data_IF_586764122853
#
_entry.id   IF_586764122853
#
_cell.length_a   1.000
_cell.length_b   1.000
_cell.length_c   1.000
_cell.angle_alpha   90.00
_cell.angle_beta   90.00
_cell.angle_gamma   90.00
#
_symmetry.space_group_name_H-M   'P 1'
#
loop_
_entity.id
_entity.type
_entity.pdbx_description
1 polymer ?
#
# COMPACT_ATOMS: atom_id res chain seq x y z
N UNK A 1 -13.72 -8.46 36.36
CA UNK A 1 -13.74 -8.98 35.30
C UNK A 1 -14.40 -9.44 34.18
N UNK A 2 -14.40 -9.21 33.06
CA UNK A 2 -15.12 -9.29 31.71
C UNK A 2 -15.32 -10.89 31.58
N UNK A 3 -16.36 -11.56 32.04
CA UNK A 3 -16.26 -13.01 31.14
C UNK A 3 -15.63 -12.93 29.96
N UNK A 4 -15.91 -14.46 29.22
CA UNK A 4 -14.93 -15.22 28.26
C UNK A 4 -16.33 -14.81 26.89
N UNK A 5 -15.68 -13.37 25.91
CA UNK A 5 -16.62 -13.19 25.29
C UNK A 5 -16.50 -14.43 23.98
N UNK A 6 -17.43 -15.21 23.33
CA UNK A 6 -17.05 -15.97 22.36
C UNK A 6 -16.48 -14.55 21.12
N UNK A 7 -16.13 -16.29 20.29
CA UNK A 7 -15.28 -15.57 19.02
C UNK A 7 -16.42 -14.71 18.00
N UNK A 8 -16.13 -13.94 17.23
CA UNK A 8 -16.91 -13.08 16.80
C UNK A 8 -17.75 -14.06 16.17
N UNK A 9 -18.87 -13.90 15.85
CA UNK A 9 -19.93 -14.85 14.93
C UNK A 9 -19.41 -15.41 13.52
N UNK A 10 -18.93 -17.04 13.79
CA UNK A 10 -18.42 -17.12 12.35
C UNK A 10 -17.34 -17.46 11.76
N UNK A 11 -15.88 -16.28 12.91
CA UNK A 11 -14.69 -17.09 12.86
C UNK A 11 -14.45 -18.50 13.55
N UNK A 12 -13.33 -19.56 12.85
CA UNK A 12 -13.04 -20.42 13.90
C UNK A 12 -11.52 -20.02 14.16
N UNK A 13 -10.64 -20.72 14.59
CA UNK A 13 -9.37 -20.46 15.47
C UNK A 13 -8.59 -20.91 14.14
N UNK A 14 -8.34 -21.63 13.69
CA UNK A 14 -7.60 -22.00 12.41
C UNK A 14 -7.61 -20.67 11.56
N UNK A 15 -9.13 -19.82 11.07
CA UNK A 15 -8.86 -18.51 10.57
C UNK A 15 -8.24 -17.53 10.99
N UNK A 16 -8.30 -17.18 12.26
CA UNK A 16 -7.70 -16.27 13.42
C UNK A 16 -6.04 -16.34 12.97
N UNK A 17 -5.79 -18.00 13.19
CA UNK A 17 -4.23 -17.76 13.01
C UNK A 17 -4.03 -17.64 11.62
N UNK A 18 -4.54 -17.87 10.52
CA UNK A 18 -4.33 -17.92 8.98
C UNK A 18 -3.97 -16.36 8.63
N UNK A 19 -5.23 -15.26 9.26
CA UNK A 19 -5.00 -13.93 9.49
C UNK A 19 -4.14 -13.63 9.93
N UNK A 20 -4.07 -14.02 10.96
CA UNK A 20 -2.81 -13.38 11.81
C UNK A 20 -1.25 -13.70 11.08
N UNK A 21 -0.94 -14.62 10.87
CA UNK A 21 0.04 -14.98 9.31
C UNK A 21 0.32 -14.46 8.72
N UNK A 22 -0.69 -14.19 7.54
CA UNK A 22 -1.04 -13.35 6.23
C UNK A 22 -0.40 -11.54 6.56
N UNK A 23 -1.15 -11.08 7.82
CA UNK A 23 -1.08 -10.46 8.18
C UNK A 23 0.64 -9.80 8.71
N UNK A 24 1.14 -11.13 9.29
CA UNK A 24 2.48 -10.84 9.65
C UNK A 24 3.63 -10.70 8.11
N UNK A 25 3.54 -11.93 7.74
CA UNK A 25 3.99 -11.96 5.73
C UNK A 25 4.19 -10.44 5.62
N UNK A 26 2.95 -9.81 5.12
CA UNK A 26 2.23 -8.68 4.58
C UNK A 26 3.13 -7.52 5.36
N UNK A 27 3.33 -7.26 6.87
CA UNK A 27 3.98 -6.71 7.25
C UNK A 27 5.63 -6.28 7.50
N UNK A 28 6.34 -7.46 7.99
CA UNK A 28 7.32 -7.71 7.48
C UNK A 28 7.96 -7.48 5.74
N UNK A 29 7.36 -8.39 4.98
CA UNK A 29 7.73 -7.82 3.45
C UNK A 29 7.80 -6.38 3.53
N UNK A 30 6.81 -5.78 3.39
CA UNK A 30 6.44 -4.55 3.29
C UNK A 30 6.91 -3.52 4.06
N UNK A 31 7.43 -3.52 5.07
CA UNK A 31 8.40 -2.72 5.67
C UNK A 31 9.20 -3.17 5.40
N UNK A 32 9.88 -4.32 5.17
CA UNK A 32 11.73 -4.80 4.44
C UNK A 32 11.49 -3.80 3.24
N UNK A 33 10.69 -4.40 2.11
CA UNK A 33 10.70 -3.65 0.76
C UNK A 33 10.86 -1.85 0.24
N UNK A 34 10.03 -1.39 1.59
CA UNK A 34 10.00 -0.10 1.82
C UNK A 34 10.51 0.67 2.33
N UNK A 35 11.20 -0.45 3.33
CA UNK A 35 12.71 0.42 4.21
C UNK A 35 13.98 0.40 3.57
N UNK A 36 13.91 0.01 2.57
CA UNK A 36 15.22 -0.59 1.29
C UNK A 36 15.16 0.56 0.41
N UNK A 37 13.80 1.25 -0.34
CA UNK A 37 13.30 2.22 -0.62
C UNK A 37 14.12 3.62 -0.16
N UNK A 38 13.06 3.63 0.76
CA UNK A 38 13.71 4.81 1.80
C UNK A 38 15.29 4.76 1.99
N UNK A 39 15.82 3.86 2.19
CA UNK A 39 17.60 3.62 2.29
C UNK A 39 18.33 4.19 1.03
N UNK A 40 17.47 3.38 -0.14
CA UNK A 40 18.34 3.56 -1.08
C UNK A 40 18.13 4.90 -1.22
N UNK A 41 17.06 5.79 -1.39
CA UNK A 41 16.94 6.91 -1.64
C UNK A 41 17.79 8.12 -1.05
N UNK A 42 17.81 7.45 0.18
CA UNK A 42 18.94 8.63 1.33
C UNK A 42 20.62 8.10 1.08
N UNK A 43 20.69 7.03 0.92
CA UNK A 43 22.16 6.78 0.47
C UNK A 43 22.67 6.47 -0.81
N UNK A 44 22.10 6.85 -1.89
CA UNK A 44 22.64 6.81 -3.39
C UNK A 44 22.04 8.32 -3.65
N UNK A 45 22.99 9.24 -4.30
CA UNK A 45 22.73 10.45 -4.78
C UNK A 45 21.97 10.75 -5.49
N UNK A 46 22.81 9.58 -6.57
CA UNK A 46 21.90 9.98 -7.77
C UNK A 46 20.82 9.88 -8.20
N UNK A 47 19.53 8.70 -7.00
CA UNK A 47 18.38 8.71 -6.62
C UNK A 47 17.63 10.36 -6.02
N UNK A 48 18.61 11.30 -5.54
CA UNK A 48 17.82 12.22 -4.84
C UNK A 48 17.27 13.69 -5.98
N UNK A 49 15.78 13.06 -6.85
CA UNK A 49 15.69 13.50 -7.63
C UNK A 49 13.91 13.84 -7.58
N UNK A 50 13.05 15.22 -8.01
CA UNK A 50 11.74 15.43 -7.88
C UNK A 50 10.83 14.29 -7.65
N UNK A 51 10.86 13.22 -8.99
CA UNK A 51 10.18 12.06 -9.06
C UNK A 51 10.76 10.65 -8.41
N UNK A 52 11.67 10.75 -7.64
CA UNK A 52 11.86 9.88 -6.61
C UNK A 52 11.60 10.16 -5.16
N UNK A 53 11.61 11.59 -4.63
CA UNK A 53 10.93 12.11 -3.51
C UNK A 53 9.33 11.89 -3.30
N UNK A 54 8.91 11.33 -4.55
CA UNK A 54 7.47 10.71 -4.96
C UNK A 54 7.67 9.79 -4.29
N UNK A 55 8.23 9.04 -5.12
CA UNK A 55 8.17 7.68 -4.44
C UNK A 55 8.97 7.04 -2.92
N UNK A 56 9.60 8.08 -2.79
CA UNK A 56 10.13 7.92 -0.92
C UNK A 56 9.06 8.25 -0.49
N UNK A 57 8.15 9.12 -0.60
CA UNK A 57 6.73 10.25 -0.20
C UNK A 57 5.52 8.36 0.14
N UNK A 58 5.68 7.59 -1.35
CA UNK A 58 4.57 6.36 -1.27
C UNK A 58 5.46 5.43 -0.22
N UNK A 59 6.81 5.41 -0.49
CA UNK A 59 7.18 3.98 0.35
C UNK A 59 7.36 4.20 2.15
N UNK A 60 6.87 5.72 2.62
CA UNK A 60 6.38 6.16 3.82
C UNK A 60 5.25 6.03 3.58
N UNK A 61 4.50 6.25 3.31
CA UNK A 61 3.04 5.42 3.53
C UNK A 61 3.27 4.64 3.71
N UNK A 62 3.27 3.58 2.41
CA UNK A 62 2.94 1.58 2.42
C UNK A 62 3.91 1.14 2.98
N UNK A 63 4.66 1.85 3.84
CA UNK A 63 5.48 1.48 5.70
C UNK A 63 4.83 1.69 6.48
N UNK A 64 3.77 2.56 6.58
CA UNK A 64 2.78 3.44 7.45
C UNK A 64 1.59 2.06 7.40
N UNK A 65 0.94 1.67 6.11
CA UNK A 65 0.25 0.38 6.11
C UNK A 65 0.36 -0.76 6.50
N UNK A 66 2.13 -0.83 6.30
CA UNK A 66 2.77 -2.69 7.16
C UNK A 66 2.70 -2.33 8.56
N UNK A 67 3.17 -1.52 9.09
CA UNK A 67 3.30 -1.43 10.49
C UNK A 67 1.71 -1.31 11.44
N UNK A 68 0.76 -0.64 10.33
CA UNK A 68 -0.66 -1.02 10.99
C UNK A 68 -1.17 -2.51 11.01
N UNK A 69 -0.40 -2.83 9.70
CA UNK A 69 -0.50 -4.65 9.38
C UNK A 69 0.02 -5.30 10.83
N UNK A 70 1.07 -5.01 10.96
CA UNK A 70 2.19 -5.66 12.03
C UNK A 70 1.22 -5.33 13.57
N UNK A 71 0.55 -4.37 13.49
CA UNK A 71 0.02 -4.16 14.90
C UNK A 71 -1.47 -5.10 14.93
N UNK A 72 -2.36 -5.07 13.81
CA UNK A 72 -3.72 -5.86 13.44
C UNK A 72 -2.95 -8.07 13.52
N UNK A 73 -1.63 -7.59 12.87
CA UNK A 73 -1.18 -9.59 13.46
C UNK A 73 -0.65 -9.47 14.57
N UNK A 74 -0.26 -9.18 15.45
CA UNK A 74 0.23 -8.69 17.20
C UNK A 74 -1.31 -9.08 17.40
N UNK A 75 -1.83 -8.51 17.17
CA UNK A 75 -3.24 -8.30 18.17
C UNK A 75 -3.73 -10.01 17.85
N UNK A 76 -3.89 -10.30 16.96
CA UNK A 76 -4.61 -12.01 16.14
C UNK A 76 -3.99 -13.08 17.01
N UNK A 77 -2.37 -13.09 16.70
CA UNK A 77 -1.60 -14.01 17.14
C UNK A 77 -2.08 -14.00 18.87
N UNK A 78 -1.85 -12.87 19.39
CA UNK A 78 -2.29 -12.81 20.62
C UNK A 78 -3.49 -13.58 21.08
N UNK A 79 -4.79 -13.06 20.22
CA UNK A 79 -5.85 -13.52 20.27
C UNK A 79 -5.68 -15.09 20.10
N UNK A 80 -4.99 -15.73 19.17
CA UNK A 80 -4.78 -17.38 19.09
C UNK A 80 -3.83 -17.87 20.18
N UNK A 81 -3.14 -17.29 20.83
CA UNK A 81 -2.51 -18.04 21.77
C UNK A 81 -2.76 -17.45 23.10
N UNK A 82 -3.99 -16.77 23.25
CA UNK A 82 -4.90 -16.94 24.18
C UNK A 82 -6.24 -18.52 24.33
N UNK A 83 -6.55 -18.40 22.84
CA UNK A 83 -7.84 -19.52 22.97
C UNK A 83 -6.96 -21.35 23.16
N UNK A 84 -5.52 -21.08 22.44
CA UNK A 84 -4.57 -22.15 22.96
C UNK A 84 -4.42 -22.45 24.29
N UNK A 85 -4.77 -21.85 25.11
CA UNK A 85 -4.91 -22.17 26.56
C UNK A 85 -3.22 -21.67 27.20
N UNK A 86 -2.52 -20.75 26.60
CA UNK A 86 -1.74 -19.74 27.21
C UNK A 86 -2.48 -18.66 27.83
N UNK A 87 -2.52 -17.94 29.58
CA UNK A 87 -2.92 -17.28 29.76
C UNK A 87 -2.75 -15.20 29.48
N UNK A 88 -2.85 -15.28 28.10
CA UNK A 88 -3.13 -13.80 28.04
C UNK A 88 -4.20 -12.83 28.04
N UNK A 89 -4.32 -11.96 29.14
CA UNK A 89 -5.20 -11.37 29.81
C UNK A 89 -6.61 -10.43 28.49
N UNK A 90 -5.81 -10.59 27.27
CA UNK A 90 -6.41 -9.32 26.35
C UNK A 90 -7.13 -10.37 25.15
N UNK A 91 -8.74 -10.72 25.67
CA UNK A 91 -9.54 -11.29 24.56
C UNK A 91 -9.90 -10.57 23.45
N UNK A 92 -9.74 -9.29 23.49
CA UNK A 92 -10.29 -8.31 22.36
C UNK A 92 -9.26 -7.33 21.76
N UNK A 93 -9.31 -6.54 20.59
CA UNK A 93 -7.82 -5.82 20.47
C UNK A 93 -7.65 -4.93 21.87
N UNK A 94 -5.59 -4.91 22.35
CA UNK A 94 -5.33 -4.58 23.30
C UNK A 94 -5.25 -3.49 23.62
N UNK A 95 -5.43 -2.59 22.32
CA UNK A 95 -5.03 -1.35 23.23
C UNK A 95 -6.57 -0.22 23.60
N UNK A 96 -7.60 -0.73 23.80
CA UNK A 96 -8.94 -0.33 23.79
C UNK A 96 -9.58 0.74 22.87
N UNK A 97 -10.42 1.69 23.41
CA UNK A 97 -10.90 2.34 22.33
C UNK A 97 -10.18 3.53 21.40
N UNK A 98 -9.46 4.38 22.21
CA UNK A 98 -8.43 5.24 22.11
C UNK A 98 -7.84 4.94 20.81
N UNK A 99 -6.99 3.28 21.11
CA UNK A 99 -5.93 2.53 20.92
C UNK A 99 -6.74 2.59 19.29
N UNK A 100 -8.17 2.21 19.21
CA UNK A 100 -8.45 1.55 17.99
C UNK A 100 -8.50 2.19 17.54
N UNK A 101 -9.38 4.03 17.62
CA UNK A 101 -9.34 5.51 17.10
C UNK A 101 -8.32 5.70 16.47
N UNK A 102 -6.88 5.42 17.12
CA UNK A 102 -5.63 5.51 16.70
C UNK A 102 -5.21 4.84 15.81
N UNK A 103 -5.77 3.78 15.70
CA UNK A 103 -5.00 2.74 14.92
C UNK A 103 -6.12 2.84 13.79
N UNK A 104 -6.98 3.24 13.57
CA UNK A 104 -8.19 3.68 12.39
C UNK A 104 -7.98 4.44 11.61
N UNK A 105 -6.99 5.58 12.16
CA UNK A 105 -6.98 7.11 11.49
C UNK A 105 -5.34 7.11 10.83
N UNK A 106 -4.48 6.15 12.04
CA UNK A 106 -3.16 5.63 11.13
C UNK A 106 -3.17 4.77 10.04
N UNK A 107 -4.06 3.85 9.89
CA UNK A 107 -4.28 3.01 8.91
C UNK A 107 -4.76 3.74 8.09
N UNK A 108 -5.45 4.48 7.88
CA UNK A 108 -6.44 5.11 6.88
C UNK A 108 -6.09 6.75 6.38
N UNK A 109 -5.16 7.28 7.27
CA UNK A 109 -4.24 8.33 6.67
C UNK A 109 -3.22 7.45 5.58
N UNK A 110 -2.36 6.60 5.86
CA UNK A 110 -1.04 6.13 5.03
C UNK A 110 -1.80 5.59 3.65
N UNK A 111 -3.17 4.85 4.11
CA UNK A 111 -3.88 4.23 2.93
C UNK A 111 -3.83 5.42 1.79
N UNK A 112 -4.47 6.71 2.21
CA UNK A 112 -4.87 7.57 1.47
C UNK A 112 -3.71 8.43 0.74
N UNK A 113 -2.87 8.46 1.82
CA UNK A 113 -1.25 9.24 1.25
C UNK A 113 -0.95 7.88 0.38
N UNK A 114 -1.09 6.54 0.25
CA UNK A 114 -0.60 5.63 -0.91
C UNK A 114 -1.32 5.67 -2.30
N UNK A 115 -2.66 5.85 -1.78
CA UNK A 115 -3.48 6.12 -3.24
C UNK A 115 -3.16 7.29 -3.97
N UNK A 116 -2.82 8.43 -2.69
CA UNK A 116 -2.78 10.03 -3.53
C UNK A 116 -1.16 10.02 -4.06
N UNK A 117 -0.14 9.36 -3.90
CA UNK A 117 1.26 9.53 -4.08
C UNK A 117 0.99 8.09 -5.42
N UNK A 118 0.37 7.56 -5.61
CA UNK A 118 0.56 6.57 -7.06
C UNK A 118 0.13 7.60 -7.71
N UNK A 119 -1.43 8.62 -7.72
CA UNK A 119 -1.87 8.96 -8.67
C UNK A 119 -0.63 10.16 -9.29
N UNK A 120 -0.14 10.89 -7.95
CA UNK A 120 0.98 11.75 -8.36
C UNK A 120 2.27 11.35 -9.06
N UNK A 121 2.58 10.43 -8.93
CA UNK A 121 3.74 9.56 -9.55
C UNK A 121 3.10 9.32 -11.02
N UNK A 122 2.03 9.02 -11.10
CA UNK A 122 1.61 9.22 -12.58
C UNK A 122 1.27 10.22 -13.30
N UNK A 123 0.82 11.15 -12.69
CA UNK A 123 0.64 12.00 -13.01
C UNK A 123 2.41 13.07 -13.35
N UNK A 124 3.32 13.04 -12.48
CA UNK A 124 4.59 13.38 -12.84
C UNK A 124 4.87 12.75 -14.13
N UNK A 125 4.83 11.43 -14.09
CA UNK A 125 5.82 10.22 -14.94
C UNK A 125 5.14 10.42 -16.69
N UNK A 126 3.61 10.99 -16.44
CA UNK A 126 3.03 11.34 -17.95
C UNK A 126 3.60 12.58 -18.43
N UNK A 127 4.32 13.84 -17.58
CA UNK A 127 4.48 15.17 -17.57
C UNK A 127 5.87 15.13 -18.46
N UNK A 128 6.54 14.03 -17.62
CA UNK A 128 8.07 13.70 -17.76
C UNK A 128 8.30 13.27 -19.38
N UNK A 129 7.00 12.42 -19.67
CA UNK A 129 7.97 11.52 -20.85
C UNK A 129 6.84 12.48 -21.99
N UNK A 130 5.72 12.75 -21.78
CA UNK A 130 4.61 13.19 -22.74
C UNK A 130 4.76 14.43 -23.39
N UNK A 131 5.35 15.59 -21.77
CA UNK A 131 5.23 16.88 -22.25
C UNK A 131 6.49 17.25 -22.04
N UNK A 132 7.44 16.68 -21.72
CA UNK A 132 9.19 16.97 -21.23
C UNK A 132 9.33 17.95 -20.85
N UNK A 133 8.15 18.27 -19.46
CA UNK A 133 7.80 18.78 -17.98
C UNK A 133 8.94 18.03 -17.41
N UNK A 134 9.69 19.10 -16.92
CA UNK A 134 10.76 18.23 -15.50
C UNK A 134 9.81 18.57 -14.53
N UNK A 135 9.39 18.01 -13.12
CA UNK A 135 9.09 18.39 -12.33
C UNK A 135 10.29 18.83 -11.30
N UNK A 136 9.73 20.29 -10.86
CA UNK A 136 10.67 21.23 -9.53
C UNK A 136 10.83 20.28 -9.06
N UNK A 137 11.93 20.99 -7.53
CA UNK A 137 12.05 20.19 -6.44
C UNK A 137 11.20 21.03 -5.27
N UNK A 138 10.56 22.32 -5.76
CA UNK A 138 9.52 22.96 -5.10
C UNK A 138 7.90 22.66 -5.45
N UNK A 139 7.75 22.30 -6.55
CA UNK A 139 6.50 21.65 -6.72
C UNK A 139 6.52 20.09 -6.34
N UNK A 140 7.65 19.58 -6.21
CA UNK A 140 7.31 18.01 -5.40
C UNK A 140 7.43 18.36 -4.04
N UNK A 141 7.65 18.65 -3.64
CA UNK A 141 7.79 18.90 -1.89
C UNK A 141 6.55 19.53 -1.50
N UNK A 142 5.85 20.38 -2.40
CA UNK A 142 4.26 20.69 -2.47
C UNK A 142 3.40 19.78 -2.73
N UNK A 143 3.78 18.70 -3.89
CA UNK A 143 2.51 17.92 -4.12
C UNK A 143 2.44 16.62 -3.39
N UNK A 144 4.24 16.62 -2.19
CA UNK A 144 4.10 15.67 -1.16
C UNK A 144 3.60 15.96 -0.16
N UNK A 145 3.67 17.44 0.14
CA UNK A 145 2.81 17.96 1.71
C UNK A 145 1.39 18.27 1.17
N UNK A 146 1.02 18.12 -0.09
CA UNK A 146 -0.43 18.40 -0.07
C UNK A 146 -1.12 16.76 -0.23
N UNK A 147 -0.60 15.68 -0.46
CA UNK A 147 -0.42 14.70 -0.03
C UNK A 147 -1.13 14.13 1.40
N UNK A 148 -0.24 14.40 1.83
CA UNK A 148 0.15 13.91 3.71
C UNK A 148 -1.19 14.80 4.05
N UNK A 149 -1.45 16.78 3.96
CA UNK A 149 -2.54 16.93 4.99
C UNK A 149 -3.68 16.80 4.23
N UNK A 150 -3.93 16.52 2.71
CA UNK A 150 -5.25 15.97 2.26
C UNK A 150 -5.80 14.77 2.76
N UNK A 151 -4.71 13.48 3.05
CA UNK A 151 -4.85 12.52 3.80
C UNK A 151 -5.06 12.35 5.20
N UNK A 152 -4.25 13.65 6.04
CA UNK A 152 -4.77 13.63 7.42
C UNK A 152 -6.24 14.60 7.72
N UNK A 153 -5.88 15.27 6.72
CA UNK A 153 -7.84 15.61 6.88
C UNK A 153 -8.69 14.85 7.24
N UNK A 154 -9.10 14.45 6.12
CA UNK A 154 -10.19 13.28 5.96
C UNK A 154 -9.93 11.95 7.05
N UNK A 155 -8.94 11.41 7.26
CA UNK A 155 -8.98 10.59 8.09
C UNK A 155 -8.95 11.05 9.33
N UNK A 156 -8.92 12.49 9.99
CA UNK A 156 -9.02 13.49 11.52
C UNK A 156 -10.61 13.20 11.24
N UNK A 157 -11.68 13.40 10.13
CA UNK A 157 -13.02 13.50 10.33
C UNK A 157 -13.85 13.15 10.84
N UNK A 158 -13.62 11.38 10.74
CA UNK A 158 -14.21 10.14 11.80
C UNK A 158 -14.03 10.43 13.23
N UNK A 159 -12.89 11.03 13.12
CA UNK A 159 -12.56 11.48 14.98
C UNK A 159 -13.45 12.69 15.58
N UNK A 160 -13.58 13.61 14.18
CA UNK A 160 -14.78 14.55 14.33
C UNK A 160 -15.79 14.28 14.51
N UNK A 161 -16.28 13.08 14.19
CA UNK A 161 -17.52 12.11 14.16
C UNK A 161 -18.43 12.61 12.82
N UNK A 162 -17.78 12.99 11.65
CA UNK A 162 -18.08 12.50 10.28
C UNK A 162 -17.66 11.18 10.04
N UNK A 163 -18.09 10.27 10.08
CA UNK A 163 -17.53 8.70 10.48
C UNK A 163 -17.86 8.57 11.74
N UNK A 164 -16.97 7.37 11.58
CA UNK A 164 -16.45 6.54 13.31
C UNK A 164 -15.51 5.62 12.31
N UNK A 165 -14.47 5.28 13.59
CA UNK A 165 -13.57 4.22 13.27
C UNK A 165 -13.91 3.15 14.27
N UNK A 166 -14.36 2.43 13.97
CA UNK A 166 -14.25 0.56 14.46
C UNK A 166 -13.99 -0.64 14.45
N UNK A 167 -14.48 -1.84 15.08
CA UNK A 167 -13.65 -2.86 14.97
C UNK A 167 -14.01 -3.32 13.37
N UNK A 168 -12.78 -3.88 12.75
CA UNK A 168 -13.24 -4.93 11.64
C UNK A 168 -13.70 -6.10 12.38
N UNK A 169 -14.27 -7.01 11.51
CA UNK A 169 -15.50 -8.05 11.78
C UNK A 169 -14.40 -8.97 12.65
N UNK A 170 -13.20 -9.37 12.47
CA UNK A 170 -12.23 -10.43 13.35
C UNK A 170 -11.95 -10.30 14.45
N UNK A 171 -12.14 -8.29 14.29
CA UNK A 171 -12.10 -7.87 16.24
C UNK A 171 -10.16 -7.46 16.18
N UNK A 172 -9.51 -7.69 15.36
CA UNK A 172 -7.75 -7.53 15.57
C UNK A 172 -7.06 -6.27 14.79
N UNK A 173 -8.09 -5.69 14.24
CA UNK A 173 -7.48 -4.12 13.97
C UNK A 173 -8.41 -3.45 13.40
N UNK A 174 -8.88 -2.29 13.55
CA UNK A 174 -10.11 -0.92 13.33
C UNK A 174 -9.79 -0.44 12.30
N UNK A 175 -10.82 -0.07 11.61
CA UNK A 175 -11.26 0.76 10.29
C UNK A 175 -12.37 1.51 10.26
N UNK A 176 -12.78 2.33 9.05
CA UNK A 176 -14.23 2.89 8.82
C UNK A 176 -14.86 1.64 9.02
N UNK A 177 -15.94 2.08 9.93
CA UNK A 177 -17.76 1.65 10.77
C UNK A 177 -17.93 1.64 9.24
N UNK A 178 -18.29 0.60 8.20
CA UNK A 178 -19.38 0.83 7.10
C UNK A 178 -20.39 -0.32 7.75
N UNK A 179 -20.13 -0.90 9.19
CA UNK A 179 -21.24 -1.19 9.44
C UNK A 179 -22.45 -0.62 9.82
N UNK A 180 -22.46 0.60 10.13
CA UNK A 180 -23.45 2.26 10.48
C UNK A 180 -23.69 2.00 9.62
N UNK A 181 -25.17 1.95 8.74
CA UNK A 181 -25.90 2.56 8.14
C UNK A 181 -26.17 4.06 8.84
N UNK A 182 -25.99 5.21 9.56
CA UNK A 182 -26.49 6.44 10.08
C UNK A 182 -25.72 7.48 8.87
N UNK A 183 -26.50 8.19 8.72
CA UNK A 183 -26.85 9.54 7.76
C UNK A 183 -25.20 9.54 7.57
N UNK A 184 -24.63 10.19 8.52
CA UNK A 184 -22.95 11.05 8.74
C UNK A 184 -21.66 9.63 8.16
N UNK A 185 -21.88 8.53 8.43
CA UNK A 185 -20.92 7.69 8.28
C UNK A 185 -21.41 7.22 6.93
N UNK A 186 -22.80 6.93 6.04
CA UNK A 186 -23.48 6.78 4.67
C UNK A 186 -22.76 7.80 4.05
N UNK A 187 -22.68 9.40 4.37
CA UNK A 187 -22.38 10.60 3.37
C UNK A 187 -20.63 10.45 3.56
N UNK A 188 -20.05 9.82 4.61
CA UNK A 188 -18.66 9.70 4.55
C UNK A 188 -17.96 8.85 3.97
N UNK A 189 -18.78 7.38 3.69
CA UNK A 189 -18.15 6.75 2.75
C UNK A 189 -17.93 6.94 1.47
N UNK A 190 -19.49 7.65 0.86
CA UNK A 190 -19.77 8.13 0.02
C UNK A 190 -18.71 8.80 -1.40
N UNK A 191 -18.42 9.93 0.55
CA UNK A 191 -17.40 10.82 0.03
C UNK A 191 -15.79 10.76 -0.58
N UNK A 192 -15.42 9.64 0.52
CA UNK A 192 -14.41 8.74 0.22
C UNK A 192 -14.17 8.25 -1.02
N UNK A 193 -15.32 7.69 -1.26
CA UNK A 193 -14.91 6.38 -2.47
C UNK A 193 -15.18 7.44 -4.03
N UNK A 194 -15.37 8.39 -3.82
CA UNK A 194 -15.64 9.41 -4.60
C UNK A 194 -14.24 10.61 -5.10
N UNK A 195 -13.80 10.99 -3.92
CA UNK A 195 -12.77 12.06 -3.49
C UNK A 195 -11.16 11.22 -3.59
N UNK A 196 -11.40 10.32 -2.66
CA UNK A 196 -10.20 9.62 -2.11
C UNK A 196 -9.77 8.13 -3.11
N UNK A 197 -10.97 7.47 -3.85
CA UNK A 197 -10.45 6.80 -4.92
C UNK A 197 -10.76 6.37 -6.34
N UNK A 198 -11.91 7.00 -6.42
CA UNK A 198 -12.09 7.04 -7.97
C UNK A 198 -11.58 8.39 -8.58
N UNK A 199 -11.07 9.32 -7.79
CA UNK A 199 -10.13 10.25 -8.26
C UNK A 199 -9.07 10.29 -8.71
N UNK A 200 -8.31 9.52 -7.66
CA UNK A 200 -6.88 9.46 -7.71
C UNK A 200 -6.53 8.27 -8.94
N UNK A 201 -8.04 7.24 -9.01
CA UNK A 201 -7.85 5.92 -10.45
C UNK A 201 -8.26 6.92 -11.52
N UNK A 202 -8.68 7.78 -11.69
CA UNK A 202 -8.76 8.78 -12.97
C UNK A 202 -7.46 9.10 -13.41
N UNK A 203 -6.78 9.87 -12.53
CA UNK A 203 -5.58 10.88 -12.77
C UNK A 203 -4.55 9.16 -13.08
N UNK A 204 -4.71 8.49 -12.11
CA UNK A 204 -3.53 7.30 -12.59
C UNK A 204 -4.10 6.74 -14.07
N UNK A 205 -5.25 6.20 -14.10
CA UNK A 205 -5.46 5.90 -15.71
C UNK A 205 -5.41 6.66 -17.15
N UNK A 206 -5.57 7.97 -16.87
CA UNK A 206 -5.68 8.72 -17.47
C UNK A 206 -3.80 9.16 -17.92
N UNK A 207 -3.49 9.24 -17.05
CA UNK A 207 -2.01 9.68 -17.31
C UNK A 207 -0.94 8.44 -18.17
N UNK A 208 -0.86 7.03 -17.38
CA UNK A 208 -0.72 5.88 -18.16
C UNK A 208 -1.23 5.69 -19.90
N UNK A 209 -2.60 5.64 -19.80
CA UNK A 209 -3.19 5.64 -21.54
C UNK A 209 -2.05 6.86 -21.86
N UNK A 210 -2.26 7.96 -21.75
CA UNK A 210 -1.81 8.36 -22.89
C UNK A 210 -0.71 8.97 -22.90
N UNK A 211 0.11 8.10 -22.22
CA UNK A 211 1.87 8.13 -21.67
C UNK A 211 1.54 6.84 -23.14
N UNK A 212 0.82 5.66 -22.81
CA UNK A 212 1.17 4.34 -23.55
C UNK A 212 0.87 4.86 -25.36
N UNK A 213 -0.34 5.75 -25.59
CA UNK A 213 -0.23 6.05 -26.58
C UNK A 213 0.07 6.78 -27.32
N UNK A 214 1.54 7.80 -26.84
CA UNK A 214 2.49 8.47 -26.89
C UNK A 214 3.48 7.42 -27.37
N UNK A 215 4.05 6.77 -26.61
CA UNK A 215 5.50 5.81 -26.32
C UNK A 215 4.93 4.97 -27.45
N UNK A 216 3.64 4.11 -27.93
CA UNK A 216 3.73 3.28 -29.03
C UNK A 216 3.83 4.02 -30.24
N UNK A 217 3.76 5.67 -30.54
CA UNK A 217 4.24 6.11 -31.70
C UNK A 217 5.77 5.71 -31.29
N UNK A 218 6.63 5.89 -30.72
CA UNK A 218 8.06 6.34 -30.56
C UNK A 218 8.69 4.97 -30.31
N UNK A 219 8.78 3.97 -30.14
CA UNK A 219 9.22 2.54 -30.30
C UNK A 219 8.59 1.74 -28.81
N UNK A 220 9.42 0.53 -28.55
CA UNK A 220 8.34 -0.16 -27.48
C UNK A 220 8.52 0.25 -25.81
N UNK A 221 7.62 0.09 -25.28
CA UNK A 221 7.61 0.92 -23.92
C UNK A 221 8.56 0.31 -23.05
N UNK A 222 9.69 1.18 -22.60
CA UNK A 222 10.77 0.39 -21.53
C UNK A 222 9.78 0.52 -20.13
N UNK A 223 8.82 1.37 -19.64
CA UNK A 223 8.11 1.29 -18.57
C UNK A 223 6.50 0.88 -18.46
N UNK A 224 6.32 0.14 -17.68
CA UNK A 224 5.48 -0.87 -17.40
C UNK A 224 3.96 0.19 -16.90
N UNK A 225 3.15 0.53 -17.93
CA UNK A 225 1.70 1.50 -17.41
C UNK A 225 0.83 1.01 -16.73
N UNK A 226 0.69 -0.59 -17.11
CA UNK A 226 -0.35 -1.23 -16.89
C UNK A 226 -0.37 -1.62 -15.29
N UNK A 227 0.74 -1.76 -14.71
CA UNK A 227 0.68 -2.67 -13.38
C UNK A 227 0.41 -1.68 -12.35
N UNK A 228 0.49 -0.12 -12.28
CA UNK A 228 0.22 1.03 -11.10
C UNK A 228 -1.68 1.29 -11.38
N UNK A 229 -2.07 0.98 -12.63
CA UNK A 229 -3.81 1.37 -12.43
C UNK A 229 -4.48 -0.06 -11.84
N UNK A 230 -3.47 -1.13 -12.01
CA UNK A 230 -4.03 -2.62 -11.79
C UNK A 230 -3.76 -2.88 -10.50
N UNK A 231 -2.56 -2.53 -9.72
CA UNK A 231 -2.64 -2.42 -8.53
C UNK A 231 -3.70 -1.15 -7.25
N UNK A 232 -3.67 -0.38 -8.57
CA UNK A 232 -5.03 0.94 -7.16
C UNK A 232 -6.34 -0.06 -7.67
N UNK A 233 -6.58 -0.51 -8.92
CA UNK A 233 -7.91 -1.30 -9.17
C UNK A 233 -8.45 -2.34 -8.50
N UNK A 234 -7.10 -3.20 -8.37
CA UNK A 234 -7.62 -4.60 -7.90
C UNK A 234 -7.06 -4.40 -6.38
N UNK A 235 -5.78 -3.96 -6.03
CA UNK A 235 -5.47 -3.66 -4.30
C UNK A 235 -6.73 -2.51 -3.68
N UNK A 236 -7.38 -1.63 -3.74
CA UNK A 236 -7.77 -0.83 -3.37
C UNK A 236 -9.68 -0.76 -3.51
N UNK A 237 -9.87 -0.85 -4.83
CA UNK A 237 -11.14 -1.06 -5.87
C UNK A 237 -11.81 -2.17 -5.18
N UNK A 238 -11.74 -3.39 -4.56
CA UNK A 238 -12.93 -4.12 -3.60
C UNK A 238 -12.70 -3.38 -2.07
N UNK A 239 -12.37 -2.55 -1.37
CA UNK A 239 -12.52 -1.57 -0.40
C UNK A 239 -13.25 -0.86 -0.91
N UNK A 240 -13.06 -0.10 -2.25
CA UNK A 240 -13.86 1.08 -2.25
C UNK A 240 -15.12 0.60 -2.60
N UNK A 241 -15.36 -0.51 -3.31
CA UNK A 241 -16.81 -1.45 -3.75
C UNK A 241 -17.36 -1.52 -1.94
N UNK A 242 -16.61 -1.95 -1.29
CA UNK A 242 -17.49 -2.15 0.28
C UNK A 242 -17.91 -0.92 0.38
N UNK A 243 -17.09 0.10 0.56
CA UNK A 243 -17.95 1.49 0.80
C UNK A 243 -19.07 2.02 0.36
N UNK A 244 -19.05 1.70 -1.23
CA UNK A 244 -20.16 2.43 -1.58
C UNK A 244 -21.24 1.15 -1.33
N UNK A 245 -21.30 0.07 -1.32
CA UNK A 245 -22.14 -0.85 -1.06
C UNK A 245 -22.53 -0.84 0.54
N UNK A 246 -22.14 -0.84 1.33
CA UNK A 246 -22.56 0.27 2.75
C UNK A 246 -23.20 1.91 2.67
N UNK A 247 -23.12 2.29 1.45
CA UNK A 247 -23.58 3.48 1.14
C UNK A 247 -24.86 3.73 0.64
N UNK A 248 -25.14 2.17 0.20
CA UNK A 248 -26.37 2.01 -0.74
C UNK A 248 -27.03 0.73 -0.03
N UNK A 249 -26.69 -0.12 0.98
CA UNK A 249 -26.83 -1.38 1.24
C UNK A 249 -27.37 -1.50 2.46
N UNK A 250 -27.90 -2.64 2.87
CA UNK A 250 -27.38 -3.10 4.54
C UNK A 250 -26.19 -3.78 4.62
N UNK A 251 -25.06 -3.79 5.13
CA UNK A 251 -24.02 -4.71 5.88
C UNK A 251 -24.59 -6.21 6.00
N UNK A 252 -25.84 -6.50 6.73
CA UNK A 252 -26.36 -7.65 7.26
C UNK A 252 -26.43 -8.70 6.07
N UNK A 253 -26.69 -8.34 4.67
CA UNK A 253 -26.49 -9.46 3.56
C UNK A 253 -25.12 -9.78 3.77
N UNK A 254 -23.93 -9.50 3.67
CA UNK A 254 -22.44 -9.67 3.47
C UNK A 254 -21.72 -10.31 4.73
N UNK A 255 -21.01 -11.40 4.40
CA UNK A 255 -20.89 -12.31 5.45
C UNK A 255 -19.45 -11.74 5.82
N UNK A 256 -19.28 -12.10 7.55
CA UNK A 256 -18.02 -11.26 8.05
C UNK A 256 -16.68 -11.71 7.59
N UNK A 257 -16.68 -13.15 6.86
CA UNK A 257 -15.82 -13.40 6.63
C UNK A 257 -15.48 -12.71 4.91
N UNK A 258 -16.52 -12.57 4.48
CA UNK A 258 -16.45 -11.62 2.89
C UNK A 258 -16.01 -10.35 3.04
N UNK A 259 -16.46 -9.32 4.30
CA UNK A 259 -15.53 -8.17 4.54
C UNK A 259 -14.48 -8.01 5.15
N UNK A 260 -13.63 -9.30 5.52
CA UNK A 260 -12.15 -9.40 5.90
C UNK A 260 -11.12 -9.22 4.33
N UNK A 261 -11.68 -9.59 3.17
CA UNK A 261 -11.09 -9.88 1.99
C UNK A 261 -10.60 -8.82 1.54
N UNK A 262 -11.47 -7.83 1.12
CA UNK A 262 -10.99 -6.75 1.02
C UNK A 262 -10.17 -5.91 1.85
N UNK A 263 -9.91 -6.61 2.54
CA UNK A 263 -9.11 -5.97 3.62
C UNK A 263 -7.41 -6.25 3.76
N UNK A 264 -7.39 -7.82 3.61
CA UNK A 264 -6.28 -8.10 3.36
C UNK A 264 -5.71 -8.29 1.95
N UNK A 265 -6.30 -8.07 0.69
CA UNK A 265 -5.77 -7.59 -0.35
C UNK A 265 -5.51 -6.02 -0.58
N UNK A 266 -5.96 -5.02 0.18
CA UNK A 266 -5.70 -3.64 0.49
C UNK A 266 -4.29 -3.79 0.85
N UNK A 267 -3.77 -4.51 1.88
CA UNK A 267 -2.95 -4.65 3.03
C UNK A 267 -1.95 -5.29 2.26
N UNK A 268 -1.85 -6.10 1.07
CA UNK A 268 -1.03 -6.72 -0.14
C UNK A 268 -0.35 -5.42 -0.87
N UNK A 269 -0.87 -4.43 -0.72
CA UNK A 269 -0.32 -3.27 -2.28
C UNK A 269 1.11 -2.45 -1.80
N UNK A 270 1.51 -2.42 -0.07
CA UNK A 270 2.51 -2.12 -0.01
C UNK A 270 3.69 -2.76 -0.74
N UNK A 271 3.65 -4.22 -1.01
CA UNK A 271 4.34 -4.86 -1.24
C UNK A 271 4.43 -4.87 -2.71
N UNK A 272 3.47 -5.13 -3.65
CA UNK A 272 3.55 -5.11 -5.01
C UNK A 272 4.04 -3.28 -5.59
N UNK A 273 3.48 -2.19 -4.68
CA UNK A 273 4.46 -0.84 -5.17
C UNK A 273 5.41 -1.06 -4.69
N UNK A 274 6.20 -1.63 -3.82
CA UNK A 274 7.57 -1.54 -3.33
C UNK A 274 8.33 -2.41 -4.58
N UNK A 275 7.72 -3.16 -5.19
CA UNK A 275 8.63 -4.27 -5.77
C UNK A 275 8.29 -3.60 -7.37
N UNK A 276 7.42 -2.93 -7.94
CA UNK A 276 7.15 -1.75 -9.12
C UNK A 276 7.96 -1.22 -9.04
N UNK A 277 8.36 -0.38 -7.78
CA UNK A 277 9.05 1.03 -7.80
C UNK A 277 10.63 0.74 -7.46
N UNK A 278 11.06 0.08 -6.89
CA UNK A 278 12.23 -0.22 -6.22
C UNK A 278 13.07 -1.28 -6.85
N UNK A 279 12.65 -2.27 -7.30
CA UNK A 279 13.49 -3.58 -7.57
C UNK A 279 13.78 -3.21 -9.48
N UNK A 280 12.49 -2.99 -9.94
CA UNK A 280 12.91 -1.86 -11.34
C UNK A 280 13.92 -0.92 -11.58
N UNK A 281 14.05 -0.04 -10.63
CA UNK A 281 14.87 0.64 -10.42
C UNK A 281 15.93 0.91 -10.90
N UNK A 282 16.42 -0.55 -9.97
CA UNK A 282 18.11 -1.12 -9.40
C UNK A 282 18.84 -1.77 -10.10
N UNK A 283 17.85 -3.03 -10.73
CA UNK A 283 18.81 -4.21 -10.98
C UNK A 283 18.37 -4.27 -12.42
N UNK A 284 19.95 -3.84 -13.30
CA UNK A 284 20.56 -4.30 -13.70
C UNK A 284 21.32 -2.81 -14.51
N UNK A 285 22.62 -2.53 -13.58
CA UNK A 285 23.86 -1.93 -14.33
C UNK A 285 24.60 -3.41 -15.78
N UNK A 286 24.87 -3.13 -16.33
CA UNK A 286 25.11 -4.27 -17.45
C UNK A 286 26.08 -4.67 -17.07
N UNK A 287 26.70 -4.47 -15.66
CA UNK A 287 28.64 -4.87 -15.25
C UNK A 287 28.48 -6.29 -14.54
N UNK A 288 27.34 -6.31 -14.00
CA UNK A 288 27.81 -7.78 -13.09
C UNK A 288 27.21 -9.09 -13.96
N UNK A 289 27.59 -9.65 -14.58
CA UNK A 289 27.13 -10.71 -15.64
C UNK A 289 28.36 -11.78 -16.32
N UNK A 290 29.49 -11.03 -15.70
CA UNK A 290 31.17 -11.44 -16.77
C UNK A 290 31.94 -11.67 -15.38
N UNK A 291 31.39 -11.73 -14.19
CA UNK A 291 32.54 -12.48 -13.33
C UNK A 291 32.30 -13.67 -12.73
N UNK A 292 30.88 -14.53 -13.33
CA UNK A 292 31.02 -15.91 -12.99
C UNK A 292 30.84 -16.64 -13.82
N UNK A 293 31.81 -16.95 -14.80
CA UNK A 293 32.58 -17.90 -15.85
C UNK A 293 33.63 -18.80 -15.69
N UNK A 294 33.61 -20.10 -15.24
CA UNK A 294 35.21 -19.93 -14.70
C UNK A 294 35.72 -20.52 -16.73
N UNK A 295 36.50 -19.72 -16.24
CA UNK A 295 37.64 -19.66 -17.81
C UNK A 295 38.29 -21.94 -18.13
N UNK A 296 37.00 -22.09 -18.79
CA UNK A 296 38.17 -23.35 -19.73
C UNK A 296 39.00 -22.06 -20.86
N UNK A 297 40.04 -22.83 -20.82
CA UNK A 297 40.89 -22.53 -21.63
C UNK A 297 40.52 -22.96 -23.15
N UNK A 298 41.39 -22.70 -24.11
CA UNK A 298 41.28 -22.81 -25.38
C UNK A 298 42.77 -22.01 -25.44
N UNK A 299 43.57 -22.28 -25.59
CA UNK A 299 44.79 -22.22 -26.23
C UNK A 299 44.23 -21.44 -27.51
N UNK A 300 45.04 -20.76 -28.36
CA UNK A 300 45.76 -20.23 -29.27
C UNK A 300 47.05 -19.69 -29.55
N UNK A 301 47.81 -19.47 -30.28
CA UNK A 301 49.97 -19.20 -29.93
C UNK A 301 49.77 -17.77 -30.54
N UNK A 302 50.82 -16.93 -29.41
CA UNK A 302 51.37 -16.14 -29.80
C UNK A 302 52.35 -15.92 -31.37
N UNK A 303 52.11 -14.90 -32.40
CA UNK A 303 52.94 -14.96 -33.01
C UNK A 303 53.48 -13.68 -32.66
N UNK A 304 54.63 -13.55 -32.75
CA UNK A 304 55.68 -11.87 -32.46
C UNK A 304 56.19 -11.56 -33.35
N UNK A 305 56.09 -10.63 -34.09
CA UNK A 305 57.59 -9.44 -34.86
C UNK A 305 56.86 -8.30 -34.84
N UNK A 306 57.12 -7.39 -34.48
CA UNK A 306 58.01 -6.53 -34.59
C UNK A 306 58.22 -6.17 -36.24
N UNK A 307 58.48 -4.35 -35.82
CA UNK A 307 58.64 -3.43 -37.33
C UNK A 307 59.07 -3.46 -38.91
N UNK A 308 58.16 -2.60 -39.53
CA UNK A 308 59.04 -2.12 -40.27
C UNK A 308 58.01 -0.43 -40.07
#
# INVERSE_FOLDING_TARGET
MAEPGPLPAGFGELEVLTVGTVLLVEALSGLSLNGLTILSFCKIPELRTPGHLLVMSLALADSGISLNALVAAMSSLRRYSHLTGVQCPYRRWPYGSDGCQAHGFQGFMTALASICSCAAIAWERYHRYCTRSRLAWSSAGALVLFVWLSSAFWAALPLLGWGHYDYEPLGTCCTLDYSRGDRKSTSFLFTMAFFNFLLPLFITLTSYRLMEQKLKKSGPLQVNTTLPARTLLLGWGPYALLYLYAASADMTSISPRLQMVPALIAKAVPIINACHYTLRSQVVPRGVGQGLSPQRGQDLPRERNRTQ
#
